data_IF_217538944727
#
_entry.id   IF_217538944727
#
_cell.length_a   1.000
_cell.length_b   1.000
_cell.length_c   1.000
_cell.angle_alpha   90.00
_cell.angle_beta   90.00
_cell.angle_gamma   90.00
#
_symmetry.space_group_name_H-M   'P 1'
#
loop_
_entity.id
_entity.type
_entity.pdbx_description
1 polymer ?
#
# COMPACT_ATOMS: atom_id res chain seq x y z
N UNK A 1 62.36 0.25 37.21
CA UNK A 1 62.50 1.90 36.99
C UNK A 1 61.66 2.69 36.38
N UNK A 2 60.30 3.22 36.80
CA UNK A 2 59.82 4.58 36.20
C UNK A 2 58.88 4.23 34.98
N UNK A 3 57.58 4.13 35.32
CA UNK A 3 56.29 4.99 35.56
C UNK A 3 56.29 5.73 34.18
N UNK A 4 54.84 5.47 33.05
CA UNK A 4 53.91 6.56 32.82
C UNK A 4 52.77 6.36 32.96
N UNK A 5 52.01 6.55 33.98
CA UNK A 5 50.14 6.58 33.99
C UNK A 5 49.87 7.59 33.21
N UNK A 6 48.75 7.78 31.60
CA UNK A 6 48.39 8.61 31.71
C UNK A 6 47.11 8.02 30.85
N UNK A 7 45.86 8.76 30.24
CA UNK A 7 44.96 8.89 30.62
C UNK A 7 43.78 8.74 30.11
N UNK A 8 42.75 8.28 30.82
CA UNK A 8 41.17 8.07 30.40
C UNK A 8 40.83 9.49 30.08
N UNK A 9 40.91 9.42 28.60
CA UNK A 9 39.58 10.62 28.11
C UNK A 9 38.57 9.92 28.24
N UNK A 10 37.83 10.50 29.28
CA UNK A 10 36.13 10.42 28.60
C UNK A 10 35.76 11.18 27.72
N UNK A 11 35.50 10.91 26.45
CA UNK A 11 34.82 11.47 25.84
C UNK A 11 33.66 11.46 26.01
N UNK A 12 32.94 12.74 26.75
CA UNK A 12 31.75 13.96 27.17
C UNK A 12 31.33 13.76 25.51
N UNK A 13 30.55 13.39 24.84
CA UNK A 13 29.48 13.24 24.34
C UNK A 13 28.46 14.18 24.41
N UNK A 14 29.22 15.86 24.17
CA UNK A 14 27.82 16.92 24.34
C UNK A 14 27.33 16.82 23.29
N UNK A 15 26.13 16.36 23.30
CA UNK A 15 24.94 16.57 22.57
C UNK A 15 24.42 18.33 22.94
N UNK A 16 25.08 18.98 21.61
CA UNK A 16 24.63 20.29 21.71
C UNK A 16 23.45 20.00 20.93
N UNK A 17 22.54 20.57 21.32
CA UNK A 17 21.24 20.78 20.92
C UNK A 17 21.90 21.85 20.30
N UNK A 18 21.40 22.21 19.34
CA UNK A 18 21.10 23.15 18.26
C UNK A 18 20.32 23.95 17.91
N UNK A 19 19.67 24.51 19.56
CA UNK A 19 18.85 25.69 19.58
C UNK A 19 19.03 26.93 18.48
N UNK A 20 18.77 26.73 16.98
CA UNK A 20 19.07 27.68 16.42
C UNK A 20 17.93 28.01 16.13
N UNK A 21 17.61 29.68 16.47
CA UNK A 21 16.09 30.03 16.61
C UNK A 21 15.91 30.48 15.36
N UNK A 22 14.43 29.94 15.39
CA UNK A 22 13.55 29.73 14.21
C UNK A 22 12.98 30.96 15.12
N UNK A 23 12.34 32.06 14.64
CA UNK A 23 11.48 32.99 14.86
C UNK A 23 10.03 32.73 14.50
N UNK A 24 9.21 33.02 15.60
CA UNK A 24 8.32 32.12 16.52
C UNK A 24 7.09 32.04 15.22
N UNK A 25 7.42 30.74 14.81
CA UNK A 25 6.08 29.94 14.04
C UNK A 25 6.20 28.57 15.14
N UNK A 26 5.14 29.18 15.80
CA UNK A 26 4.41 28.30 17.07
C UNK A 26 3.71 27.17 16.64
N UNK A 27 4.02 26.42 15.34
CA UNK A 27 2.66 25.76 14.66
C UNK A 27 2.30 24.80 16.11
N UNK A 28 1.36 24.61 16.32
CA UNK A 28 0.69 23.75 17.56
C UNK A 28 1.03 22.50 17.48
N UNK A 29 1.06 21.88 18.75
CA UNK A 29 1.21 20.19 18.42
C UNK A 29 0.18 19.81 18.54
N UNK A 30 0.31 18.77 17.24
CA UNK A 30 -1.16 18.14 17.27
C UNK A 30 -1.07 16.60 17.88
N UNK A 31 0.27 16.41 18.40
CA UNK A 31 0.81 14.90 18.89
C UNK A 31 1.69 15.00 19.92
N UNK A 32 2.28 14.08 21.12
CA UNK A 32 3.42 13.88 21.49
C UNK A 32 3.68 12.59 21.74
N UNK A 33 5.02 11.99 21.91
CA UNK A 33 5.22 10.36 22.14
C UNK A 33 6.35 11.15 22.99
N UNK A 34 6.41 10.42 24.47
CA UNK A 34 7.67 10.34 25.16
C UNK A 34 8.40 12.01 25.21
N UNK A 35 7.25 13.18 25.33
CA UNK A 35 8.52 14.38 24.78
C UNK A 35 8.50 14.94 23.47
N UNK A 36 8.32 13.93 22.37
CA UNK A 36 8.50 14.35 21.06
C UNK A 36 7.43 14.78 20.34
N UNK A 37 7.34 15.64 19.76
CA UNK A 37 6.02 16.29 19.05
C UNK A 37 6.19 16.41 17.48
N UNK A 38 5.17 16.07 17.14
CA UNK A 38 4.31 16.30 16.13
C UNK A 38 3.44 17.02 16.13
N UNK A 39 3.86 18.31 15.01
CA UNK A 39 3.27 19.58 14.98
C UNK A 39 1.91 19.74 14.26
N UNK A 40 0.98 20.07 13.95
CA UNK A 40 -0.16 20.48 13.36
C UNK A 40 0.69 20.99 11.82
N UNK A 41 1.10 21.12 11.55
CA UNK A 41 2.70 21.79 10.49
C UNK A 41 3.00 20.19 9.78
N UNK A 42 3.08 19.42 10.92
CA UNK A 42 4.25 18.00 10.11
C UNK A 42 2.30 17.24 9.19
N UNK A 43 1.81 17.29 10.01
CA UNK A 43 0.54 16.73 10.11
C UNK A 43 -0.04 17.33 8.48
N UNK A 44 -0.37 18.48 8.48
CA UNK A 44 -0.98 19.15 7.64
C UNK A 44 -0.09 18.86 6.24
N UNK A 45 1.16 18.89 6.11
CA UNK A 45 1.98 18.94 4.78
C UNK A 45 1.92 17.55 4.89
N UNK A 46 1.58 16.40 5.60
CA UNK A 46 0.96 14.76 5.02
C UNK A 46 -0.22 14.59 4.36
N UNK A 47 -0.83 15.12 4.87
CA UNK A 47 -2.23 15.40 4.97
C UNK A 47 -3.06 15.81 3.18
N UNK A 48 -2.07 16.94 2.86
CA UNK A 48 -1.56 17.51 2.00
C UNK A 48 -1.30 16.79 0.71
N UNK A 49 -0.35 15.95 1.03
CA UNK A 49 0.15 15.51 0.03
C UNK A 49 -0.10 14.45 -0.29
N UNK A 50 -0.93 13.45 0.49
CA UNK A 50 -2.17 12.14 0.28
C UNK A 50 -2.94 13.06 -0.82
N UNK A 51 -3.30 13.75 -0.48
CA UNK A 51 -4.73 14.16 -0.73
C UNK A 51 -4.60 14.85 -1.79
N UNK A 52 -3.49 15.71 -2.54
CA UNK A 52 -3.48 16.99 -3.67
C UNK A 52 -2.55 16.43 -4.65
N UNK A 53 -1.35 15.07 -4.19
CA UNK A 53 -0.55 14.87 -5.21
C UNK A 53 -0.67 13.68 -5.94
N UNK A 54 -0.49 13.56 -7.35
CA UNK A 54 -0.43 11.94 -7.95
C UNK A 54 0.20 10.86 -7.20
N UNK A 55 1.03 11.22 -6.71
CA UNK A 55 2.08 10.37 -5.84
C UNK A 55 1.24 10.14 -4.29
N UNK A 56 0.85 11.37 -3.78
CA UNK A 56 0.47 10.96 -2.72
C UNK A 56 -0.97 9.89 -2.48
N UNK A 57 -2.11 10.20 -3.77
CA UNK A 57 -3.15 9.79 -3.81
C UNK A 57 -2.30 7.99 -4.21
N UNK A 58 -1.67 7.60 -5.00
CA UNK A 58 -1.30 6.17 -5.06
C UNK A 58 -0.47 6.06 -3.79
N UNK A 59 -0.22 6.43 -3.26
CA UNK A 59 0.23 6.22 -1.95
C UNK A 59 -0.98 5.92 -0.99
N UNK A 60 -1.71 6.94 -0.75
CA UNK A 60 -3.15 6.63 0.53
C UNK A 60 -3.77 5.72 -0.51
N UNK A 61 -3.93 5.16 -1.63
CA UNK A 61 -4.36 3.42 -1.98
C UNK A 61 -3.55 2.53 -1.52
N UNK A 62 -2.62 2.55 -1.74
CA UNK A 62 -1.70 1.25 -1.40
C UNK A 62 -1.61 1.44 0.63
N UNK A 63 -2.24 2.19 0.49
CA UNK A 63 -1.81 2.46 2.12
C UNK A 63 -3.18 2.15 3.05
N UNK A 64 -3.84 2.20 2.28
CA UNK A 64 -5.48 2.07 2.78
C UNK A 64 -6.64 2.34 1.76
N UNK A 65 -6.73 1.31 0.94
CA UNK A 65 -7.63 1.19 -0.23
C UNK A 65 -9.44 1.67 0.21
N UNK A 66 -9.68 1.81 1.67
CA UNK A 66 -11.14 2.31 2.01
C UNK A 66 -10.92 3.72 1.68
N UNK A 67 -9.65 4.24 2.29
CA UNK A 67 -9.77 6.04 1.64
C UNK A 67 -9.25 6.29 0.45
N UNK A 68 -9.98 6.86 -0.32
CA UNK A 68 -10.08 7.40 -1.03
C UNK A 68 -9.59 8.91 -1.67
N UNK A 69 -8.73 9.14 -2.30
CA UNK A 69 -8.47 11.17 -1.96
C UNK A 69 -9.44 12.19 -2.05
N UNK A 70 -11.20 11.64 -2.15
CA UNK A 70 -12.59 12.17 -2.62
C UNK A 70 -13.24 12.23 -0.78
N UNK A 71 -12.98 10.90 0.00
CA UNK A 71 -13.68 10.83 0.90
C UNK A 71 -12.56 10.92 1.85
N UNK A 72 -11.60 11.68 1.12
CA UNK A 72 -10.29 12.42 2.16
C UNK A 72 -10.95 13.70 2.49
N UNK A 73 -11.45 14.22 1.61
CA UNK A 73 -12.34 15.60 2.11
C UNK A 73 -13.22 16.28 2.92
N UNK A 74 -12.87 17.38 3.44
CA UNK A 74 -13.93 17.21 4.72
C UNK A 74 -14.83 17.99 3.97
N UNK A 75 -15.86 17.95 5.12
CA UNK A 75 -17.40 18.64 5.00
C UNK A 75 -16.97 20.49 4.46
N UNK A 76 -16.09 21.44 4.35
CA UNK A 76 -15.60 22.61 4.19
C UNK A 76 -14.99 22.55 2.63
N UNK A 77 -15.57 21.63 2.41
CA UNK A 77 -14.84 21.19 0.52
C UNK A 77 -13.21 21.43 0.44
N UNK A 78 -13.22 21.46 -0.77
CA UNK A 78 -11.76 21.30 -1.35
C UNK A 78 -10.14 22.29 -0.16
N UNK A 79 -9.32 21.51 -0.10
CA UNK A 79 -8.22 22.10 1.11
C UNK A 79 -8.99 21.92 2.57
N UNK A 80 -9.70 21.37 3.02
CA UNK A 80 -10.28 20.85 4.22
C UNK A 80 -10.52 18.95 4.02
N UNK A 81 -9.92 18.70 5.41
CA UNK A 81 -9.64 17.01 5.26
C UNK A 81 -10.97 16.35 6.49
N UNK A 82 -11.43 15.55 5.89
CA UNK A 82 -12.03 14.78 6.66
C UNK A 82 -11.28 14.24 8.01
N UNK A 83 -12.53 14.29 9.23
CA UNK A 83 -11.86 13.87 10.43
C UNK A 83 -11.25 11.99 10.39
N UNK A 84 -11.69 11.39 10.14
CA UNK A 84 -11.60 9.85 9.86
C UNK A 84 -10.11 9.79 9.47
N UNK A 85 -9.86 10.49 8.41
CA UNK A 85 -8.53 10.57 7.36
C UNK A 85 -7.59 11.62 8.40
N UNK A 86 -8.08 12.80 9.14
CA UNK A 86 -6.79 13.16 9.78
C UNK A 86 -6.34 12.49 10.64
N UNK A 87 -7.45 11.55 11.86
CA UNK A 87 -7.04 10.78 12.72
C UNK A 87 -6.11 9.65 12.32
N UNK A 88 -6.28 9.03 10.93
CA UNK A 88 -6.16 8.08 10.66
C UNK A 88 -4.32 8.11 10.49
N UNK A 89 -3.67 9.56 9.68
CA UNK A 89 -2.80 10.12 9.28
C UNK A 89 -2.00 10.08 10.75
N UNK A 90 -2.35 10.84 11.05
CA UNK A 90 -2.08 11.40 12.65
C UNK A 90 -1.72 9.68 14.04
N UNK A 91 -2.33 8.85 13.48
CA UNK A 91 -2.38 7.61 14.30
C UNK A 91 -1.05 7.02 13.79
N UNK A 92 -1.00 6.74 12.49
CA UNK A 92 0.56 6.26 11.59
C UNK A 92 1.70 6.97 12.20
N UNK A 93 1.46 8.56 12.21
CA UNK A 93 2.51 9.33 12.70
C UNK A 93 3.32 8.98 13.88
N UNK A 94 1.99 8.58 15.30
CA UNK A 94 2.03 8.45 16.47
C UNK A 94 3.16 7.08 16.26
N UNK A 95 2.47 6.32 15.67
CA UNK A 95 2.58 4.75 15.47
C UNK A 95 4.62 4.82 15.08
N UNK A 96 4.88 5.40 14.24
CA UNK A 96 5.80 5.61 13.37
C UNK A 96 7.21 6.34 14.43
N UNK A 97 6.39 6.91 15.13
CA UNK A 97 7.60 7.89 16.54
C UNK A 97 7.64 6.88 17.15
N UNK A 98 6.43 6.13 17.90
CA UNK A 98 6.80 5.28 19.04
C UNK A 98 7.63 4.22 18.69
N UNK A 99 7.73 3.30 17.26
CA UNK A 99 8.57 2.67 16.62
C UNK A 99 9.87 3.17 16.51
N UNK A 100 10.07 4.41 16.30
CA UNK A 100 11.02 4.94 15.77
C UNK A 100 12.49 5.13 17.40
N UNK A 101 11.14 5.60 18.43
CA UNK A 101 12.08 5.36 19.99
C UNK A 101 12.34 4.07 20.68
N UNK A 102 11.01 3.12 19.93
CA UNK A 102 11.47 1.84 20.34
C UNK A 102 12.59 1.24 19.62
N UNK A 103 13.20 1.76 18.64
CA UNK A 103 14.47 1.09 17.49
C UNK A 103 15.48 1.89 18.19
N UNK A 104 15.68 2.78 18.66
CA UNK A 104 16.76 3.77 19.51
C UNK A 104 16.66 3.63 20.58
N UNK A 105 15.88 2.56 21.54
CA UNK A 105 16.13 2.41 23.05
C UNK A 105 16.98 0.75 22.56
N UNK A 106 16.78 0.40 21.82
CA UNK A 106 17.25 -0.76 21.65
C UNK A 106 18.68 -0.67 20.66
N UNK A 107 19.12 0.43 20.77
CA UNK A 107 20.51 0.80 20.22
C UNK A 107 20.62 0.73 18.93
N UNK A 108 19.51 0.84 18.05
CA UNK A 108 19.45 0.54 16.41
C UNK A 108 19.39 1.81 16.14
N UNK A 109 20.38 1.61 14.98
CA UNK A 109 21.03 3.34 14.43
C UNK A 109 21.19 3.13 13.29
N UNK A 110 21.22 3.93 12.02
CA UNK A 110 20.98 3.76 10.08
C UNK A 110 21.69 4.95 10.16
N UNK A 111 22.66 3.99 9.49
CA UNK A 111 23.76 5.22 8.91
C UNK A 111 22.99 5.54 7.31
N UNK A 112 23.85 6.50 6.15
CA UNK A 112 23.17 6.62 5.09
C UNK A 112 23.40 5.58 3.89
N UNK A 113 24.36 4.60 3.89
CA UNK A 113 24.04 3.32 3.48
C UNK A 113 22.73 2.32 3.52
N UNK A 114 22.45 2.56 4.87
CA UNK A 114 20.89 1.68 5.20
C UNK A 114 19.97 2.55 4.94
N UNK A 115 20.00 4.00 4.39
CA UNK A 115 18.76 4.57 4.11
C UNK A 115 18.57 4.39 2.50
N UNK A 116 19.78 4.16 2.09
CA UNK A 116 19.99 4.07 0.45
C UNK A 116 19.30 2.53 0.31
N UNK A 117 20.03 1.60 0.82
CA UNK A 117 19.19 0.45 1.14
C UNK A 117 17.73 0.02 0.88
N UNK A 118 17.22 0.93 2.08
CA UNK A 118 15.69 0.67 2.01
C UNK A 118 14.96 1.37 1.34
N UNK A 119 15.88 2.67 0.58
CA UNK A 119 15.21 3.58 -0.42
C UNK A 119 14.72 1.78 -1.69
N UNK A 120 15.67 1.88 -2.10
CA UNK A 120 15.85 0.34 -3.49
C UNK A 120 15.18 -0.50 -3.29
N UNK A 121 14.74 -1.03 -2.13
CA UNK A 121 14.47 -2.13 -1.52
C UNK A 121 12.67 -1.59 -1.24
N UNK A 122 12.66 -0.26 -1.10
CA UNK A 122 11.56 0.26 -1.23
C UNK A 122 10.41 0.50 -2.04
N UNK A 123 11.57 1.17 -3.26
CA UNK A 123 11.28 1.16 -4.27
C UNK A 123 10.87 0.14 -5.59
N UNK A 124 11.34 -0.78 -5.24
CA UNK A 124 11.06 -2.09 -5.47
C UNK A 124 9.81 -2.79 -5.07
N UNK A 125 9.59 -2.76 -3.73
CA UNK A 125 8.36 -3.08 -3.00
C UNK A 125 7.28 -2.18 -3.98
N UNK A 126 7.65 -0.76 -3.89
CA UNK A 126 6.11 -0.74 -4.35
C UNK A 126 5.85 -1.05 -6.01
N UNK A 127 6.98 -0.94 -6.71
CA UNK A 127 6.36 -1.71 -8.34
C UNK A 127 5.92 -3.12 -7.80
N UNK A 128 6.05 -3.64 -7.25
CA UNK A 128 5.17 -5.13 -7.31
C UNK A 128 3.54 -4.26 -6.90
N UNK A 129 3.50 -3.58 -5.36
CA UNK A 129 2.09 -2.90 -5.02
C UNK A 129 1.28 -2.09 -6.08
N UNK A 130 2.15 -1.13 -6.99
CA UNK A 130 1.65 -0.44 -7.65
C UNK A 130 1.15 -1.43 -9.01
N UNK A 131 1.87 -2.54 -9.62
CA UNK A 131 1.55 -3.69 -10.42
C UNK A 131 -0.09 -3.80 -10.29
N UNK A 132 0.14 -4.42 -9.00
CA UNK A 132 -0.90 -4.99 -8.13
C UNK A 132 -2.44 -4.32 -7.98
N UNK A 133 -2.78 -2.83 -7.70
CA UNK A 133 -3.28 -1.93 -7.74
C UNK A 133 -3.85 -1.72 -9.21
N UNK A 134 -3.10 -1.50 -10.30
CA UNK A 134 -3.54 -1.15 -11.35
C UNK A 134 -4.54 -2.17 -11.95
N UNK A 135 -3.85 -3.45 -12.00
CA UNK A 135 -4.43 -4.54 -12.07
C UNK A 135 -5.56 -5.08 -11.91
N UNK A 136 -5.62 -4.38 -9.87
CA UNK A 136 -7.11 -4.99 -9.39
C UNK A 136 -8.01 -3.63 -10.17
N UNK A 137 -7.69 -2.49 -10.06
CA UNK A 137 -8.73 -1.90 -10.44
C UNK A 137 -8.98 -1.74 -12.24
N UNK A 138 -8.25 -2.27 -12.98
CA UNK A 138 -8.49 -2.75 -14.46
C UNK A 138 -9.43 -4.03 -13.94
N UNK A 139 -9.61 -4.58 -13.71
CA UNK A 139 -10.37 -6.08 -13.55
C UNK A 139 -11.88 -5.71 -12.75
N UNK A 140 -11.78 -4.61 -11.69
CA UNK A 140 -12.61 -4.14 -11.37
C UNK A 140 -13.30 -2.80 -12.04
N UNK A 141 -13.10 -2.66 -13.31
CA UNK A 141 -13.36 -1.24 -13.98
C UNK A 141 -13.38 0.12 -12.98
N UNK A 142 -12.80 0.02 -12.04
CA UNK A 142 -12.55 1.31 -11.75
C UNK A 142 -11.36 2.23 -11.72
N UNK A 143 -10.73 3.25 -11.43
CA UNK A 143 -9.91 3.95 -11.99
C UNK A 143 -9.17 3.47 -10.66
N UNK A 144 -7.31 3.55 -11.33
CA UNK A 144 -6.34 3.35 -10.23
C UNK A 144 -5.68 4.58 -10.21
N UNK A 145 -5.37 5.37 -8.54
CA UNK A 145 -5.07 6.37 -8.67
C UNK A 145 -3.30 6.20 -8.93
N UNK A 146 -2.76 4.88 -9.03
CA UNK A 146 -1.07 4.85 -9.06
C UNK A 146 -1.17 4.45 -10.89
N UNK A 147 -1.72 5.41 -11.46
CA UNK A 147 -1.22 5.59 -12.97
C UNK A 147 -1.10 7.75 -12.88
N UNK A 148 -0.06 7.29 -14.05
CA UNK A 148 -0.04 8.92 -14.52
C UNK A 148 -1.30 9.62 -15.58
N UNK A 149 -1.35 10.76 -15.95
CA UNK A 149 -2.35 11.28 -16.55
C UNK A 149 -2.32 10.20 -18.35
N UNK A 150 -1.19 10.06 -18.61
CA UNK A 150 -1.33 9.26 -19.98
C UNK A 150 -1.67 7.43 -19.70
N UNK A 151 -2.28 6.85 -18.34
CA UNK A 151 -2.65 6.07 -18.11
C UNK A 151 -1.75 4.53 -17.94
N UNK A 152 -0.43 5.28 -17.63
CA UNK A 152 1.04 4.54 -17.76
C UNK A 152 0.87 4.76 -16.08
N UNK A 153 1.38 3.02 -15.89
CA UNK A 153 1.70 2.64 -14.54
C UNK A 153 2.71 3.62 -13.73
N UNK A 154 2.58 4.39 -12.93
CA UNK A 154 4.00 4.89 -12.22
C UNK A 154 4.69 3.90 -11.37
N UNK A 155 6.05 3.96 -11.62
CA UNK A 155 7.28 3.34 -10.67
C UNK A 155 7.13 3.62 -9.49
N UNK A 156 8.14 2.82 -8.49
CA UNK A 156 8.05 3.18 -7.16
C UNK A 156 9.22 4.43 -7.00
N UNK A 157 10.28 4.19 -7.89
CA UNK A 157 10.90 5.28 -8.06
C UNK A 157 10.06 7.00 -8.14
N UNK A 158 9.27 6.69 -9.48
CA UNK A 158 8.64 7.94 -9.57
C UNK A 158 7.71 8.35 -8.70
N UNK A 159 7.25 7.05 -7.89
CA UNK A 159 6.19 7.99 -6.88
C UNK A 159 6.96 8.75 -5.75
N UNK A 160 7.83 8.07 -5.30
CA UNK A 160 8.82 7.90 -4.27
C UNK A 160 9.35 9.78 -4.50
N UNK A 161 9.62 9.83 -5.82
CA UNK A 161 10.31 11.38 -6.42
C UNK A 161 9.34 12.45 -6.34
N UNK A 162 7.89 11.98 -6.80
CA UNK A 162 7.18 13.00 -6.54
C UNK A 162 6.56 12.73 -5.14
N UNK A 163 6.80 12.71 -4.44
CA UNK A 163 6.56 12.86 -2.86
C UNK A 163 7.57 14.46 -2.44
N UNK A 164 6.99 15.05 -1.35
CA UNK A 164 7.71 16.26 -0.89
C UNK A 164 8.77 15.03 -0.13
N UNK A 165 10.03 16.18 -0.05
CA UNK A 165 11.20 15.86 0.81
C UNK A 165 10.72 14.90 2.19
N UNK A 166 10.36 16.11 3.23
CA UNK A 166 9.55 15.72 4.50
C UNK A 166 9.25 14.21 4.16
N UNK A 167 8.02 14.15 3.66
CA UNK A 167 7.19 12.88 3.69
C UNK A 167 8.09 11.50 2.80
N UNK A 168 9.23 12.10 2.20
CA UNK A 168 9.70 10.84 1.23
C UNK A 168 10.69 10.54 2.15
N UNK A 169 11.51 10.95 2.99
CA UNK A 169 12.22 10.61 3.95
C UNK A 169 11.79 10.05 4.69
N UNK A 170 10.62 10.29 5.29
CA UNK A 170 9.73 10.18 6.58
C UNK A 170 9.62 8.45 6.08
N UNK A 171 8.77 8.43 4.56
CA UNK A 171 8.69 6.92 4.27
C UNK A 171 9.77 6.14 4.52
N UNK A 172 11.31 6.65 3.96
CA UNK A 172 12.89 5.80 3.99
C UNK A 172 12.98 5.36 5.27
N UNK A 173 12.76 6.33 6.06
CA UNK A 173 13.28 6.05 7.34
C UNK A 173 12.21 5.24 8.01
N UNK A 174 11.09 5.10 7.97
CA UNK A 174 10.56 3.77 8.68
C UNK A 174 10.22 2.83 8.17
N UNK A 175 10.28 2.65 6.60
CA UNK A 175 11.07 1.40 6.17
C UNK A 175 12.18 0.65 6.49
N UNK A 176 13.77 1.56 7.11
CA UNK A 176 14.68 1.17 7.31
C UNK A 176 14.14 0.87 9.11
N UNK A 177 14.10 1.63 9.70
CA UNK A 177 13.25 1.25 10.87
C UNK A 177 13.11 -0.12 11.06
N UNK A 178 11.48 -0.72 10.28
CA UNK A 178 11.09 -1.76 10.42
C UNK A 178 12.14 -3.15 10.19
N UNK A 179 12.65 -2.59 8.55
CA UNK A 179 13.62 -3.56 8.24
C UNK A 179 15.11 -4.03 9.38
N UNK A 180 15.51 -3.03 10.25
CA UNK A 180 16.27 -3.17 11.37
C UNK A 180 15.66 -3.80 12.39
N UNK A 181 14.36 -3.53 12.65
CA UNK A 181 14.15 -4.25 13.78
C UNK A 181 13.60 -5.76 13.17
N UNK A 182 12.94 -5.85 12.22
CA UNK A 182 12.56 -7.28 11.78
C UNK A 182 13.88 -8.42 11.84
N UNK A 183 15.22 -7.31 11.31
CA UNK A 183 16.71 -8.15 11.04
C UNK A 183 17.00 -8.82 12.53
N UNK A 184 16.85 -8.37 13.60
CA UNK A 184 17.28 -8.70 14.69
C UNK A 184 17.20 -10.09 15.17
N UNK A 185 15.97 -10.40 14.56
CA UNK A 185 15.48 -11.93 14.89
C UNK A 185 15.18 -13.07 13.94
N UNK A 186 15.40 -12.10 12.43
CA UNK A 186 15.56 -13.60 11.83
C UNK A 186 16.83 -14.24 10.89
N UNK A 187 16.60 -15.46 10.87
CA UNK A 187 17.50 -15.94 10.73
C UNK A 187 18.15 -15.48 8.97
N UNK A 188 19.20 -15.16 8.41
CA UNK A 188 19.52 -14.41 7.17
C UNK A 188 20.80 -15.34 6.62
N UNK A 189 21.79 -16.05 7.45
CA UNK A 189 22.79 -16.89 7.19
C UNK A 189 22.80 -17.41 5.82
N UNK A 190 23.66 -17.33 5.02
CA UNK A 190 23.44 -18.31 3.82
C UNK A 190 23.04 -19.48 3.85
N UNK A 191 22.79 -20.30 4.75
CA UNK A 191 22.47 -21.70 5.12
C UNK A 191 20.34 -21.74 5.20
N UNK A 192 19.76 -20.74 5.74
CA UNK A 192 18.71 -20.13 6.05
C UNK A 192 18.00 -19.68 4.76
N UNK A 193 18.90 -19.01 3.62
CA UNK A 193 18.55 -18.28 2.42
C UNK A 193 18.13 -19.97 1.64
N UNK A 194 19.67 -20.71 1.44
CA UNK A 194 19.63 -21.98 1.03
C UNK A 194 18.38 -22.39 1.09
N UNK A 195 18.15 -22.82 2.13
CA UNK A 195 17.33 -23.92 2.70
C UNK A 195 15.66 -23.17 2.29
N UNK A 196 15.36 -21.92 2.64
CA UNK A 196 13.91 -21.21 2.09
C UNK A 196 14.21 -21.67 0.57
N UNK A 197 15.14 -20.91 0.01
CA UNK A 197 14.72 -21.14 -1.65
C UNK A 197 14.21 -22.39 -2.17
N UNK A 198 15.17 -23.68 -1.31
CA UNK A 198 15.30 -24.85 -1.92
C UNK A 198 13.84 -25.40 -1.68
N UNK A 199 13.16 -25.25 -0.48
CA UNK A 199 11.46 -25.79 0.31
C UNK A 199 10.61 -24.64 -0.66
N UNK A 200 11.23 -23.52 -1.65
CA UNK A 200 10.37 -22.73 -2.04
C UNK A 200 10.29 -22.94 -3.23
N UNK A 201 10.84 -23.66 -3.84
CA UNK A 201 11.45 -23.52 -5.07
C UNK A 201 10.31 -22.68 -6.50
N UNK A 202 9.28 -22.98 -6.38
CA UNK A 202 8.03 -22.56 -7.39
C UNK A 202 8.09 -21.41 -7.02
N UNK A 203 8.12 -20.83 -5.86
CA UNK A 203 7.78 -19.21 -6.23
C UNK A 203 9.22 -18.34 -6.96
N UNK A 204 10.17 -19.15 -7.48
CA UNK A 204 11.67 -18.40 -7.76
C UNK A 204 11.54 -19.31 -9.54
N UNK A 205 10.25 -20.25 -9.82
CA UNK A 205 10.39 -20.41 -11.36
C UNK A 205 9.70 -19.48 -12.00
N UNK A 206 9.68 -18.66 -12.86
CA UNK A 206 8.83 -18.20 -14.04
C UNK A 206 8.58 -19.32 -14.70
N UNK A 207 7.48 -19.26 -15.33
CA UNK A 207 6.09 -19.48 -16.19
C UNK A 207 5.97 -18.37 -17.44
N UNK A 208 6.18 -19.22 -18.62
CA UNK A 208 5.39 -18.20 -19.93
C UNK A 208 4.07 -19.75 -19.96
N UNK A 209 3.40 -18.64 -19.82
CA UNK A 209 1.83 -19.64 -20.11
C UNK A 209 1.29 -18.85 -21.18
N UNK A 210 0.13 -19.80 -22.14
CA UNK A 210 -0.56 -19.47 -23.53
C UNK A 210 -1.96 -20.50 -23.07
N UNK A 211 -3.43 -19.42 -23.22
CA UNK A 211 -4.62 -19.87 -23.31
C UNK A 211 -5.32 -19.91 -24.69
N UNK A 212 -6.44 -20.78 -24.54
CA UNK A 212 -7.34 -20.72 -25.36
C UNK A 212 -8.62 -20.83 -24.73
N UNK A 213 -9.65 -19.72 -24.99
CA UNK A 213 -10.83 -19.60 -24.55
C UNK A 213 -11.68 -20.09 -25.58
N UNK A 214 -12.87 -20.96 -24.96
CA UNK A 214 -13.73 -21.49 -25.94
C UNK A 214 -15.43 -20.84 -25.31
N UNK A 215 -16.35 -21.05 -25.92
CA UNK A 215 -17.48 -21.10 -25.69
C UNK A 215 -17.97 -22.18 -24.79
N UNK A 216 -17.72 -23.47 -25.42
CA UNK A 216 -18.90 -24.63 -24.50
C UNK A 216 -17.35 -25.81 -24.23
N UNK A 217 -17.90 -26.65 -22.99
CA UNK A 217 -16.60 -27.86 -22.62
C UNK A 217 -16.36 -28.53 -23.91
N UNK A 218 -17.43 -29.25 -23.96
CA UNK A 218 -17.38 -29.60 -25.48
C UNK A 218 -16.42 -29.55 -26.41
N UNK A 219 -16.35 -27.76 -26.83
CA UNK A 219 -15.37 -27.44 -27.59
C UNK A 219 -14.38 -27.39 -27.34
N UNK A 220 -13.64 -27.05 -25.60
CA UNK A 220 -12.22 -27.31 -25.20
C UNK A 220 -11.75 -28.96 -25.32
N UNK A 221 -12.97 -29.89 -24.93
CA UNK A 221 -12.11 -31.06 -24.84
C UNK A 221 -11.97 -31.98 -25.75
N UNK A 222 -12.45 -30.89 -27.14
CA UNK A 222 -12.10 -31.47 -28.48
C UNK A 222 -10.58 -30.71 -29.32
N UNK A 223 -10.38 -29.45 -28.55
CA UNK A 223 -9.53 -29.08 -28.75
C UNK A 223 -8.22 -29.48 -28.28
N UNK A 224 -8.34 -29.96 -26.55
CA UNK A 224 -7.47 -30.85 -25.75
C UNK A 224 -6.78 -32.28 -26.46
N UNK A 225 -8.04 -32.68 -27.17
CA UNK A 225 -8.09 -33.92 -27.81
C UNK A 225 -6.90 -33.83 -29.21
N UNK A 226 -6.96 -32.76 -30.24
CA UNK A 226 -6.01 -32.09 -30.93
C UNK A 226 -4.57 -32.12 -30.29
N UNK A 227 -4.50 -31.16 -29.29
CA UNK A 227 -3.34 -30.84 -28.50
C UNK A 227 -3.03 -32.33 -28.15
N UNK A 228 -3.39 -33.58 -27.94
CA UNK A 228 -2.70 -33.94 -27.46
C UNK A 228 -2.30 -35.50 -28.57
N UNK A 229 -2.74 -34.93 -29.83
CA UNK A 229 -2.87 -35.73 -30.82
C UNK A 229 -1.44 -34.96 -31.42
N UNK A 230 -1.02 -34.00 -30.76
CA UNK A 230 0.99 -33.15 -31.34
C UNK A 230 -0.22 -32.15 -32.02
N UNK A 231 -1.14 -31.55 -31.88
CA UNK A 231 -1.58 -30.20 -32.63
C UNK A 231 -0.63 -29.00 -32.14
N UNK A 232 0.05 -27.75 -33.05
CA UNK A 232 0.78 -26.87 -32.13
C UNK A 232 0.04 -25.95 -31.22
N UNK A 233 0.23 -26.11 -29.90
CA UNK A 233 -1.21 -24.40 -29.17
C UNK A 233 -1.54 -23.22 -29.77
N UNK A 234 0.05 -22.84 -30.35
CA UNK A 234 -0.67 -21.61 -30.92
C UNK A 234 -0.82 -21.49 -32.26
N UNK A 235 -1.29 -22.74 -33.18
CA UNK A 235 -1.96 -22.74 -34.13
C UNK A 235 -3.70 -22.77 -33.79
N UNK A 236 -3.80 -23.82 -32.68
CA UNK A 236 -4.76 -24.27 -32.35
C UNK A 236 -5.91 -22.78 -31.51
N UNK A 237 -4.78 -22.43 -30.84
CA UNK A 237 -5.48 -20.65 -30.17
C UNK A 237 -5.59 -19.40 -31.65
N UNK A 238 -4.71 -19.62 -32.37
CA UNK A 238 -4.84 -18.90 -33.38
C UNK A 238 -6.37 -18.96 -34.42
N UNK A 239 -6.95 -20.18 -34.68
CA UNK A 239 -7.84 -21.07 -35.22
C UNK A 239 -9.02 -20.98 -34.40
N UNK A 240 -9.00 -21.02 -33.39
CA UNK A 240 -10.16 -21.56 -32.08
C UNK A 240 -10.23 -20.24 -31.28
N UNK A 241 -9.59 -20.01 -30.53
CA UNK A 241 -9.49 -19.52 -29.20
C UNK A 241 -10.40 -18.00 -29.34
N UNK A 242 -11.29 -17.62 -28.38
CA UNK A 242 -12.46 -16.20 -28.56
C UNK A 242 -11.60 -15.65 -27.44
N UNK A 243 -10.55 -15.67 -27.01
CA UNK A 243 -9.99 -14.75 -26.37
C UNK A 243 -8.76 -13.47 -27.22
N UNK A 244 -9.70 -12.77 -28.15
CA UNK A 244 -9.33 -11.94 -28.81
C UNK A 244 -8.07 -11.18 -28.47
N UNK A 245 -7.55 -11.15 -27.51
CA UNK A 245 -6.37 -10.29 -26.82
C UNK A 245 -5.04 -10.90 -27.26
N UNK A 246 -5.51 -12.67 -27.05
CA UNK A 246 -4.15 -12.97 -27.02
C UNK A 246 -4.10 -14.71 -28.04
N UNK A 247 -4.90 -14.72 -29.10
CA UNK A 247 -5.54 -15.47 -29.89
C UNK A 247 -4.74 -15.37 -31.21
N UNK A 248 -4.29 -13.99 -31.89
CA UNK A 248 -3.42 -13.49 -32.85
C UNK A 248 -1.82 -13.91 -32.26
N UNK A 249 -1.56 -14.37 -30.84
CA UNK A 249 -0.07 -14.20 -30.78
C UNK A 249 -0.04 -15.85 -29.93
N UNK A 250 -1.25 -16.84 -30.71
CA UNK A 250 -0.89 -17.51 -30.26
C UNK A 250 -1.48 -18.64 -29.03
N UNK A 251 -2.22 -17.43 -28.44
CA UNK A 251 -2.71 -17.72 -26.96
C UNK A 251 -1.60 -17.18 -26.00
N UNK A 252 -0.84 -16.36 -25.92
CA UNK A 252 0.53 -16.07 -25.25
C UNK A 252 -0.02 -14.70 -24.26
N UNK A 253 0.12 -15.33 -23.10
CA UNK A 253 -0.17 -14.49 -21.54
C UNK A 253 1.08 -13.67 -21.34
N UNK A 254 2.65 -14.55 -22.05
CA UNK A 254 3.65 -13.74 -21.56
C UNK A 254 4.70 -14.76 -20.27
N UNK A 255 5.62 -14.35 -19.82
CA UNK A 255 6.51 -14.87 -19.07
C UNK A 255 6.04 -14.49 -17.66
N UNK A 256 5.56 -13.87 -17.01
CA UNK A 256 5.33 -12.76 -15.88
C UNK A 256 4.95 -13.85 -14.93
N UNK A 257 4.67 -15.09 -14.62
CA UNK A 257 4.12 -16.08 -13.57
C UNK A 257 4.79 -16.61 -12.97
N UNK A 258 5.01 -16.99 -11.69
CA UNK A 258 5.66 -17.33 -10.96
C UNK A 258 4.70 -19.41 -11.25
N UNK A 259 5.53 -20.13 -11.17
CA UNK A 259 5.24 -21.68 -10.90
C UNK A 259 3.69 -22.07 -9.56
N UNK A 260 4.57 -21.39 -8.31
CA UNK A 260 3.20 -21.36 -7.36
C UNK A 260 2.34 -20.45 -7.96
N UNK A 261 2.00 -19.42 -8.35
CA UNK A 261 0.76 -18.66 -8.80
C UNK A 261 0.16 -19.51 -10.19
N UNK A 262 0.84 -20.16 -10.68
CA UNK A 262 0.15 -21.13 -12.38
C UNK A 262 -0.81 -22.33 -11.57
N UNK A 263 0.28 -22.88 -10.32
CA UNK A 263 0.02 -24.24 -9.72
C UNK A 263 -1.38 -23.99 -8.87
N UNK A 264 -1.65 -22.69 -8.46
CA UNK A 264 -2.45 -22.56 -7.38
C UNK A 264 -4.10 -21.63 -8.47
N UNK A 265 -3.23 -21.07 -9.37
CA UNK A 265 -4.96 -20.79 -10.10
C UNK A 265 -5.56 -21.89 -11.21
N UNK A 266 -4.87 -23.05 -11.38
CA UNK A 266 -5.02 -24.04 -11.93
C UNK A 266 -5.64 -25.48 -11.35
N UNK A 267 -5.24 -24.67 -9.62
CA UNK A 267 -5.29 -26.14 -8.72
C UNK A 267 -4.86 -27.13 -8.77
N UNK A 268 -3.37 -27.41 -9.35
CA UNK A 268 -2.61 -28.25 -9.99
C UNK A 268 -1.37 -28.07 -9.72
N UNK A 269 -0.89 -28.91 -9.36
CA UNK A 269 0.48 -29.45 -8.97
C UNK A 269 1.15 -29.57 -9.94
N UNK A 270 2.83 -29.91 -10.42
CA UNK A 270 3.44 -30.06 -11.21
C UNK A 270 3.15 -30.01 -12.31
N UNK A 271 2.55 -29.15 -12.79
CA UNK A 271 2.09 -28.93 -14.71
C UNK A 271 3.28 -29.18 -15.16
N UNK A 272 3.32 -30.37 -16.52
CA UNK A 272 4.20 -30.62 -17.29
C UNK A 272 4.43 -29.17 -18.54
N UNK A 273 5.34 -29.11 -18.89
CA UNK A 273 5.71 -27.78 -20.14
C UNK A 273 5.20 -28.88 -21.55
N UNK A 274 4.64 -28.20 -22.12
CA UNK A 274 4.10 -28.25 -23.28
C UNK A 274 2.55 -29.51 -23.30
N UNK A 275 2.19 -29.16 -22.29
CA UNK A 275 0.76 -30.45 -22.16
C UNK A 275 -0.06 -29.15 -21.79
N UNK A 276 -1.66 -29.59 -22.57
CA UNK A 276 -2.25 -28.57 -22.34
C UNK A 276 -2.84 -28.95 -20.69
N UNK A 277 -3.45 -28.40 -20.32
CA UNK A 277 -4.56 -28.54 -18.70
C UNK A 277 -5.72 -27.85 -18.89
N UNK A 278 -6.56 -28.05 -18.39
CA UNK A 278 -8.00 -27.99 -18.67
C UNK A 278 -9.15 -28.91 -19.12
N UNK A 279 -10.28 -28.71 -19.67
CA UNK A 279 -11.00 -27.45 -19.52
C UNK A 279 -11.21 -26.76 -18.37
N UNK A 280 -10.88 -25.48 -17.98
CA UNK A 280 -11.31 -24.88 -16.55
C UNK A 280 -12.46 -23.92 -16.89
N UNK A 281 -13.30 -23.71 -16.41
CA UNK A 281 -14.36 -23.07 -16.33
C UNK A 281 -13.84 -21.23 -15.61
N UNK A 282 -13.79 -20.43 -16.53
CA UNK A 282 -13.64 -18.60 -15.85
C UNK A 282 -14.95 -18.94 -15.77
N UNK A 283 -14.79 -18.17 -14.13
CA UNK A 283 -16.86 -18.00 -13.40
C UNK A 283 -17.04 -16.64 -14.09
N UNK A 284 -15.95 -15.57 -14.07
CA UNK A 284 -15.71 -14.33 -14.72
C UNK A 284 -16.85 -14.28 -15.98
N UNK A 285 -16.19 -14.60 -16.76
CA UNK A 285 -16.83 -14.71 -18.35
C UNK A 285 -17.69 -15.51 -18.79
N UNK A 286 -17.83 -16.86 -17.89
CA UNK A 286 -18.67 -18.13 -18.31
C UNK A 286 -17.89 -19.30 -18.97
N UNK A 287 -16.35 -18.49 -19.88
CA UNK A 287 -15.81 -19.54 -21.28
C UNK A 287 -14.82 -21.00 -19.89
N UNK A 288 -14.56 -21.45 -20.99
CA UNK A 288 -13.92 -22.77 -20.63
C UNK A 288 -12.67 -22.15 -21.32
N UNK A 289 -12.02 -22.46 -20.59
CA UNK A 289 -10.30 -22.28 -20.58
C UNK A 289 -9.50 -23.18 -21.03
N UNK A 290 -8.37 -23.57 -21.79
CA UNK A 290 -7.53 -24.48 -21.95
C UNK A 290 -5.94 -23.60 -21.87
N UNK A 291 -5.35 -24.18 -20.78
CA UNK A 291 -4.02 -23.50 -20.27
C UNK A 291 -2.82 -24.68 -20.87
N UNK A 292 -1.86 -23.71 -21.09
CA UNK A 292 -0.56 -24.24 -21.29
C UNK A 292 0.64 -23.98 -20.87
N UNK A 293 2.02 -24.33 -19.95
CA UNK A 293 2.96 -24.03 -19.92
C UNK A 293 3.73 -23.86 -21.07
N UNK A 294 4.16 -22.92 -21.85
CA UNK A 294 5.04 -23.44 -22.63
C UNK A 294 6.49 -23.26 -22.76
N UNK A 295 6.88 -22.73 -21.48
CA UNK A 295 8.40 -22.72 -20.97
C UNK A 295 8.34 -22.50 -19.36
N UNK A 296 9.25 -23.01 -18.99
CA UNK A 296 9.83 -22.60 -17.11
C UNK A 296 11.23 -22.37 -16.64
N UNK A 297 11.51 -21.25 -16.28
CA UNK A 297 12.70 -21.43 -15.96
C UNK A 297 13.35 -20.83 -14.45
N UNK A 298 14.04 -21.89 -14.16
CA UNK A 298 14.20 -21.35 -12.71
C UNK A 298 15.39 -20.30 -12.10
N UNK A 299 15.17 -19.10 -11.82
CA UNK A 299 16.05 -17.66 -11.04
C UNK A 299 16.77 -18.62 -10.40
N UNK A 300 18.18 -18.65 -10.17
CA UNK A 300 19.26 -19.00 -9.74
C UNK A 300 18.92 -18.52 -8.18
N UNK A 301 19.53 -19.50 -7.44
CA UNK A 301 19.99 -18.32 -5.83
C UNK A 301 20.24 -17.16 -5.95
N UNK A 302 21.38 -17.28 -6.76
CA UNK A 302 22.31 -15.71 -6.46
C UNK A 302 21.67 -14.91 -7.26
N UNK A 303 20.76 -14.60 -7.99
CA UNK A 303 19.83 -13.76 -8.31
C UNK A 303 18.41 -13.58 -7.32
N UNK A 304 18.18 -14.63 -6.69
CA UNK A 304 16.62 -15.04 -6.00
C UNK A 304 17.18 -14.28 -4.55
N UNK A 305 18.47 -14.19 -3.94
CA UNK A 305 18.72 -13.96 -2.65
C UNK A 305 18.19 -13.18 -2.00
N UNK A 306 18.29 -11.79 -2.51
CA UNK A 306 17.89 -10.80 -1.81
C UNK A 306 15.88 -10.63 -1.82
N UNK A 307 15.61 -11.42 -2.85
CA UNK A 307 13.89 -11.69 -2.45
C UNK A 307 13.55 -12.96 -1.48
N UNK A 308 14.36 -13.31 -1.23
CA UNK A 308 14.48 -14.66 -0.04
C UNK A 308 14.57 -14.05 0.80
N UNK A 309 15.82 -13.49 1.23
CA UNK A 309 16.39 -12.71 2.53
C UNK A 309 15.00 -11.51 3.06
N UNK A 310 14.65 -10.99 2.19
CA UNK A 310 12.96 -10.14 2.35
C UNK A 310 11.59 -10.90 2.83
N UNK A 311 11.43 -12.50 2.30
CA UNK A 311 10.35 -13.57 2.71
C UNK A 311 11.16 -13.56 4.18
N UNK A 312 12.04 -14.01 4.70
CA UNK A 312 12.79 -14.37 5.83
C UNK A 312 12.70 -13.18 6.88
N UNK A 313 12.80 -12.02 6.23
CA UNK A 313 12.70 -11.32 7.42
C UNK A 313 10.96 -10.39 7.29
N UNK A 314 10.30 -10.38 6.14
CA UNK A 314 8.78 -10.93 6.46
C UNK A 314 8.06 -12.03 7.11
N UNK A 315 9.03 -13.11 7.43
CA UNK A 315 7.87 -13.73 7.94
C UNK A 315 7.39 -14.15 8.97
N UNK A 316 6.22 -14.51 9.51
CA UNK A 316 5.32 -13.96 10.46
C UNK A 316 5.70 -13.98 11.60
N UNK A 317 6.57 -15.21 12.47
CA UNK A 317 7.54 -15.21 13.86
C UNK A 317 8.03 -13.96 14.08
N UNK A 318 9.00 -13.05 12.96
CA UNK A 318 9.39 -12.10 12.92
C UNK A 318 8.82 -10.86 13.16
N UNK A 319 7.47 -10.44 12.46
CA UNK A 319 6.55 -9.45 12.36
C UNK A 319 5.92 -9.58 13.29
N UNK A 320 5.04 -10.83 13.69
CA UNK A 320 4.43 -11.19 15.31
C UNK A 320 5.56 -10.49 16.10
N UNK A 321 6.56 -10.76 16.47
CA UNK A 321 7.99 -10.52 17.62
C UNK A 321 7.65 -8.96 17.85
N UNK A 322 8.32 -8.48 16.37
CA UNK A 322 8.65 -6.76 16.94
C UNK A 322 7.26 -5.91 16.86
N UNK A 323 6.20 -6.29 16.16
CA UNK A 323 4.76 -6.13 16.65
C UNK A 323 4.29 -5.88 17.99
N UNK A 324 4.85 -7.51 18.70
CA UNK A 324 4.47 -7.32 20.19
C UNK A 324 5.90 -6.61 21.08
N UNK A 325 6.80 -6.39 20.83
CA UNK A 325 7.72 -5.59 21.27
C UNK A 325 7.27 -3.97 21.02
N UNK A 326 6.88 -3.40 19.99
CA UNK A 326 6.38 -2.22 19.83
C UNK A 326 5.42 -2.15 20.97
N UNK A 327 4.49 -2.87 20.42
CA UNK A 327 3.16 -3.04 21.28
C UNK A 327 3.36 -2.49 22.95
N UNK A 328 4.04 -3.46 23.70
CA UNK A 328 4.88 -3.50 24.78
C UNK A 328 5.22 -1.81 25.31
N UNK A 329 6.60 -1.80 24.26
CA UNK A 329 6.99 -0.45 24.91
C UNK A 329 5.65 1.19 24.55
N UNK A 330 4.79 1.23 23.47
CA UNK A 330 3.74 1.70 23.50
C UNK A 330 2.91 1.85 24.64
N UNK A 331 2.46 0.82 25.44
CA UNK A 331 1.71 0.71 26.23
C UNK A 331 2.39 1.27 27.78
N UNK A 332 4.03 1.53 27.83
CA UNK A 332 4.60 2.35 28.99
C UNK A 332 4.97 4.03 28.24
N UNK A 333 4.76 4.12 27.38
CA UNK A 333 4.78 5.30 26.35
C UNK A 333 3.93 6.30 27.14
N UNK A 334 4.23 7.55 27.02
CA UNK A 334 3.70 8.93 27.69
C UNK A 334 3.16 9.43 25.97
N UNK A 335 1.80 9.60 25.56
CA UNK A 335 1.22 9.65 24.16
C UNK A 335 0.57 10.90 24.76
N UNK A 336 0.56 11.64 23.80
CA UNK A 336 -0.46 12.83 24.15
C UNK A 336 -1.38 13.49 22.84
N UNK A 337 -2.66 13.25 22.85
CA UNK A 337 -2.74 13.91 21.25
C UNK A 337 -4.00 15.29 21.78
N UNK A 338 -3.73 16.43 20.84
CA UNK A 338 -4.81 17.23 20.81
C UNK A 338 -6.23 17.13 20.60
N UNK A 339 -7.23 17.07 21.47
CA UNK A 339 -8.21 16.82 21.57
C UNK A 339 -8.95 17.28 20.54
N UNK A 340 -8.94 18.11 19.25
CA UNK A 340 -9.39 18.29 18.24
C UNK A 340 -9.19 16.90 17.22
N UNK A 341 -7.98 15.92 17.82
CA UNK A 341 -8.05 15.01 16.33
C UNK A 341 -8.20 13.92 17.64
N UNK A 342 -8.59 13.70 18.61
CA UNK A 342 -9.04 12.85 19.64
C UNK A 342 -8.09 12.94 20.95
N UNK A 343 -8.98 10.99 21.41
CA UNK A 343 -7.89 10.81 22.69
C UNK A 343 -7.04 9.20 22.33
N UNK A 344 -5.55 9.60 22.98
CA UNK A 344 -4.82 8.37 22.66
C UNK A 344 -5.79 7.40 24.02
N UNK A 345 -6.17 6.42 22.80
CA UNK A 345 -6.69 4.69 23.92
C UNK A 345 -6.60 3.96 23.51
N UNK A 346 -5.67 2.68 23.97
CA UNK A 346 -5.93 1.08 23.23
C UNK A 346 -4.59 1.29 22.59
N UNK A 347 -3.60 2.09 22.52
CA UNK A 347 -2.76 2.00 21.52
C UNK A 347 -3.09 2.85 20.27
N UNK A 348 -4.71 3.30 19.67
CA UNK A 348 -4.71 3.93 18.92
C UNK A 348 -5.40 5.42 19.45
N UNK A 349 -5.66 6.32 17.92
CA UNK A 349 -6.39 7.62 18.63
C UNK A 349 -8.11 7.38 17.81
N UNK A 350 -8.90 7.70 19.24
CA UNK A 350 -10.18 7.69 19.22
C UNK A 350 -10.55 8.82 18.39
N UNK A 351 -11.15 8.55 17.51
CA UNK A 351 -11.73 10.47 17.53
C UNK A 351 -12.83 10.75 18.09
N UNK A 352 -13.05 12.13 18.24
CA UNK A 352 -13.92 13.21 18.94
C UNK A 352 -15.18 12.88 18.69
N UNK A 353 -16.06 12.05 19.46
CA UNK A 353 -17.56 11.94 19.16
C UNK A 353 -18.05 13.05 18.50
N UNK A 354 -18.87 12.89 17.22
CA UNK A 354 -19.34 14.47 16.58
C UNK A 354 -20.29 14.46 18.01
N UNK A 355 -20.83 15.90 17.91
CA UNK A 355 -22.11 16.34 18.91
C UNK A 355 -23.30 15.61 18.52
N UNK A 356 -23.88 15.19 19.43
CA UNK A 356 -25.04 15.07 18.63
C UNK A 356 -26.15 15.79 17.68
N UNK A 357 -26.46 15.92 16.56
CA UNK A 357 -27.18 16.69 15.84
C UNK A 357 -27.97 17.95 16.27
N UNK A 358 -28.96 17.74 17.58
CA UNK A 358 -29.53 18.51 18.25
C UNK A 358 -28.38 20.19 18.74
N UNK A 359 -27.24 19.81 19.14
CA UNK A 359 -26.65 20.24 19.25
C UNK A 359 -25.78 21.44 18.03
N UNK A 360 -25.65 21.03 16.89
CA UNK A 360 -25.44 21.46 15.78
C UNK A 360 -26.21 22.36 15.04
N UNK A 361 -27.36 22.38 15.13
CA UNK A 361 -28.58 23.19 15.07
C UNK A 361 -29.18 24.21 15.85
N UNK A 362 -28.35 24.74 17.20
CA UNK A 362 -28.43 26.17 17.67
C UNK A 362 -27.93 27.08 17.50
N UNK A 363 -26.47 26.88 16.32
CA UNK A 363 -25.46 28.13 16.16
C UNK A 363 -25.58 27.90 14.63
N UNK A 364 -26.15 27.18 13.89
CA UNK A 364 -25.86 27.17 12.29
C UNK A 364 -26.78 28.02 11.30
N UNK A 365 -28.12 27.88 11.93
CA UNK A 365 -29.35 28.95 11.49
C UNK A 365 -28.76 30.49 11.61
N UNK A 366 -28.24 31.12 11.29
CA UNK A 366 -27.24 32.30 10.83
C UNK A 366 -28.11 32.81 9.58
N UNK A 367 -29.03 32.16 9.29
CA UNK A 367 -29.80 33.33 7.86
C UNK A 367 -29.40 34.50 7.79
N UNK A 368 -28.87 35.12 6.96
CA UNK A 368 -28.98 37.03 7.17
C UNK A 368 -29.94 37.25 7.15
N UNK A 369 -30.52 39.04 8.16
CA UNK A 369 -31.36 39.23 7.75
C UNK A 369 -31.70 39.69 6.39
N UNK A 370 -32.37 38.90 6.07
CA UNK A 370 -33.23 39.69 4.68
C UNK A 370 -34.15 41.16 4.75
N UNK A 371 -33.74 41.73 3.93
CA UNK A 371 -34.38 43.39 4.01
C UNK A 371 -35.83 42.66 4.10
N UNK A 372 -36.19 43.36 5.63
CA UNK A 372 -37.91 44.13 5.97
C UNK A 372 -38.10 44.86 4.58
N UNK A 373 -39.06 44.62 3.61
CA UNK A 373 -40.00 45.22 2.32
C UNK A 373 -41.00 44.63 2.96
N UNK A 374 -42.01 46.07 3.30
CA UNK A 374 -43.17 46.05 3.54
C UNK A 374 -44.11 45.73 2.44
N UNK A 375 -45.38 45.25 2.58
CA UNK A 375 -46.63 45.65 1.97
C UNK A 375 -47.41 45.20 0.68
N UNK A 376 -48.22 44.24 0.60
CA UNK A 376 -49.50 44.68 -0.15
C UNK A 376 -50.13 43.63 -0.70
N UNK A 377 -51.46 43.11 -0.08
CA UNK A 377 -52.71 42.98 -0.71
C UNK A 377 -52.87 42.01 -1.92
N UNK A 378 -53.79 40.85 -0.90
CA UNK A 378 -55.10 40.46 -1.49
C UNK A 378 -54.70 39.60 -3.32
N UNK A 379 -55.93 38.49 -3.46
CA UNK A 379 -56.12 37.96 -4.79
C UNK A 379 -56.65 36.64 -4.31
N UNK A 380 -57.53 36.17 -3.79
CA UNK A 380 -58.16 34.38 -4.16
C UNK A 380 -59.28 34.70 -5.45
N UNK A 381 -60.09 33.70 -6.08
CA UNK A 381 -59.25 32.20 -5.92
C UNK A 381 -59.52 31.60 -7.12
N UNK A 382 -59.25 30.37 -7.90
CA UNK A 382 -60.04 30.15 -9.17
C UNK A 382 -58.93 28.56 -9.12
N UNK A 383 -59.98 27.50 -9.08
CA UNK A 383 -60.53 26.34 -9.62
C UNK A 383 -59.91 25.62 -10.70
N UNK A 384 -59.89 24.51 -10.52
CA UNK A 384 -60.39 22.89 -11.44
C UNK A 384 -59.49 22.53 -12.77
N UNK A 385 -58.76 21.29 -12.32
CA UNK A 385 -59.17 20.02 -12.91
C UNK A 385 -60.01 20.09 -14.45
N UNK A 386 -59.71 18.87 -15.10
CA UNK A 386 -58.63 17.63 -15.07
C UNK A 386 -58.37 17.11 -16.57
N UNK A 387 -57.62 16.25 -16.74
CA UNK A 387 -57.58 14.97 -17.90
C UNK A 387 -57.05 15.27 -18.98
N UNK A 388 -55.72 14.37 -19.16
CA UNK A 388 -56.27 12.99 -19.69
C UNK A 388 -55.21 12.68 -21.17
N UNK A 389 -54.31 12.36 -21.04
CA UNK A 389 -54.03 10.95 -22.21
C UNK A 389 -52.43 10.38 -21.76
#
# INVERSE_FOLDING_TARGET
MKRHLSGAAAATVVLALAVLGAACDVTPPAASANGTVITTGTLNTQLHTLQATAAGNCLLQLQNAQITPLSAVGAGGPGTFAMPFAVSVLDNQVGDLLAEQYAASKGIFFSSSDLAAARSDFESTLNGEIGAAVQQASSSGTASYCQDPTGASLTGAALLSGLPEPVRAAQIRNETIDEKLLARGADLSEAAVAAYYAANQPLFTAECVSVIATDTQAHAEQLIAQLNAGAAFADVAKASSLDSQTAANGGSLGCNYTEARVEQALQQQSIAVGRPVGPVQDTTTGQWVIYEVTNRAVEPLSAAASVVRRELLQATPNVTRVSKEIVGFARHSDVWVDPTYGTWKALAIVAPVAPPEQYLLAGASGDPPGPTGSTGSTGSPGTSVPGGN
#
